data_IF_111836137531
#
_entry.id   IF_111836137531
#
_cell.length_a   1.000
_cell.length_b   1.000
_cell.length_c   1.000
_cell.angle_alpha   90.00
_cell.angle_beta   90.00
_cell.angle_gamma   90.00
#
_symmetry.space_group_name_H-M   'P 1'
#
loop_
_entity.id
_entity.type
_entity.pdbx_description
1 polymer ?
#
# COMPACT_ATOMS: atom_id res chain seq x y z
N UNK A 1 -18.66 20.46 -3.02
CA UNK A 1 -19.52 19.68 -2.08
C UNK A 1 -21.15 18.90 -3.01
N UNK A 2 -20.91 18.20 -3.32
CA UNK A 2 -21.72 17.07 -4.28
C UNK A 2 -23.39 17.71 -4.00
N UNK A 3 -24.21 18.03 -5.15
CA UNK A 3 -25.65 18.34 -4.86
C UNK A 3 -26.62 17.40 -4.05
N UNK A 4 -25.95 15.76 -4.21
CA UNK A 4 -26.05 14.46 -3.54
C UNK A 4 -26.15 14.81 -1.71
N UNK A 5 -25.38 15.41 -1.46
CA UNK A 5 -24.95 15.70 0.06
C UNK A 5 -25.83 16.78 0.75
N UNK A 6 -26.34 17.85 0.01
CA UNK A 6 -27.30 18.47 0.37
C UNK A 6 -28.58 18.18 0.50
N UNK A 7 -28.90 16.98 -1.00
CA UNK A 7 -30.57 16.43 -0.60
C UNK A 7 -30.86 15.74 0.65
N UNK A 8 -29.36 15.12 1.22
CA UNK A 8 -29.41 13.93 2.27
C UNK A 8 -29.51 14.91 3.30
N UNK A 9 -28.89 15.75 3.64
CA UNK A 9 -29.08 17.21 4.78
C UNK A 9 -30.38 17.70 4.83
N UNK A 10 -31.33 18.15 3.57
CA UNK A 10 -32.14 18.47 3.46
C UNK A 10 -33.44 17.35 3.91
N UNK A 11 -33.33 15.95 3.66
CA UNK A 11 -34.09 14.88 3.96
C UNK A 11 -34.17 14.60 5.19
N UNK A 12 -32.68 14.92 5.63
CA UNK A 12 -32.73 14.78 7.17
C UNK A 12 -33.54 15.65 8.03
N UNK A 13 -33.28 16.50 8.08
CA UNK A 13 -33.71 17.72 8.41
C UNK A 13 -35.49 17.66 8.39
N UNK A 14 -35.92 17.35 7.32
CA UNK A 14 -37.33 17.14 6.68
C UNK A 14 -37.86 16.06 7.35
N UNK A 15 -37.18 14.90 7.50
CA UNK A 15 -37.76 13.44 8.61
C UNK A 15 -37.76 14.33 10.02
N UNK A 16 -36.56 14.90 10.52
CA UNK A 16 -36.74 15.18 12.29
C UNK A 16 -38.06 16.47 11.92
N UNK A 17 -37.83 16.98 11.48
CA UNK A 17 -39.35 18.17 11.64
C UNK A 17 -40.65 17.51 11.74
N UNK A 18 -40.28 16.66 10.72
CA UNK A 18 -42.46 15.43 10.50
C UNK A 18 -41.75 14.93 12.23
N UNK A 19 -41.08 14.20 12.52
CA UNK A 19 -40.91 13.61 13.29
C UNK A 19 -41.31 14.40 15.40
N UNK A 20 -41.05 15.96 15.01
CA UNK A 20 -41.29 16.41 15.70
C UNK A 20 -42.86 17.39 15.86
N UNK A 21 -43.16 17.08 14.65
CA UNK A 21 -44.90 17.24 14.43
C UNK A 21 -45.68 16.16 14.68
N UNK A 22 -44.84 15.15 14.35
CA UNK A 22 -46.28 13.99 14.95
C UNK A 22 -46.22 13.49 15.95
N UNK A 23 -44.84 13.58 16.63
CA UNK A 23 -44.56 13.29 18.58
C UNK A 23 -45.08 14.71 18.57
N UNK A 24 -44.72 15.91 18.74
CA UNK A 24 -44.52 17.50 19.60
C UNK A 24 -46.02 18.26 19.30
N UNK A 25 -46.90 18.49 20.49
CA UNK A 25 -47.35 19.58 20.39
C UNK A 25 -48.74 18.91 20.02
N UNK A 26 -50.07 18.34 20.78
CA UNK A 26 -50.85 17.97 21.31
C UNK A 26 -50.84 18.44 22.87
N UNK A 27 -51.56 19.69 23.09
CA UNK A 27 -51.72 20.43 23.88
C UNK A 27 -52.15 19.63 25.63
N UNK A 28 -53.08 18.00 24.81
CA UNK A 28 -53.42 17.32 25.47
C UNK A 28 -52.65 16.20 26.84
N UNK A 29 -51.36 16.69 25.96
CA UNK A 29 -50.27 16.12 27.34
C UNK A 29 -49.84 16.92 27.98
N UNK A 30 -50.44 17.84 28.65
CA UNK A 30 -49.95 18.81 29.69
C UNK A 30 -51.05 18.66 30.53
N UNK A 31 -52.22 17.37 30.39
CA UNK A 31 -53.12 17.45 31.49
C UNK A 31 -52.77 16.34 32.40
N UNK A 32 -53.33 16.31 33.66
CA UNK A 32 -53.15 15.46 34.86
C UNK A 32 -53.85 13.96 34.47
N UNK A 33 -52.71 13.04 33.96
CA UNK A 33 -53.36 11.72 33.62
C UNK A 33 -52.23 11.30 33.03
N UNK A 34 -51.85 11.94 32.05
CA UNK A 34 -50.55 11.18 30.90
C UNK A 34 -49.22 11.50 31.33
N UNK A 35 -48.55 11.45 32.04
CA UNK A 35 -47.40 11.46 32.98
C UNK A 35 -46.75 10.02 32.38
N UNK A 36 -47.29 9.43 32.83
CA UNK A 36 -46.48 7.98 32.67
C UNK A 36 -46.12 7.84 31.41
N UNK A 37 -47.27 8.00 30.30
CA UNK A 37 -47.26 7.94 28.88
C UNK A 37 -46.46 8.45 28.21
N UNK A 38 -46.58 9.89 28.47
CA UNK A 38 -44.95 10.53 28.09
C UNK A 38 -43.97 10.14 28.70
N UNK A 39 -43.39 9.70 29.80
CA UNK A 39 -42.35 9.67 29.88
C UNK A 39 -41.76 7.85 29.35
N UNK A 40 -43.03 6.79 29.26
CA UNK A 40 -42.60 5.70 28.55
C UNK A 40 -42.07 6.04 26.83
N UNK A 41 -43.01 7.38 26.19
CA UNK A 41 -42.69 7.41 24.86
C UNK A 41 -41.29 8.57 24.70
N UNK A 42 -40.94 8.98 26.03
CA UNK A 42 -40.13 9.86 25.76
C UNK A 42 -38.56 8.96 26.05
N UNK A 43 -38.58 8.10 27.27
CA UNK A 43 -37.55 6.96 27.05
C UNK A 43 -37.45 6.41 26.21
N UNK A 44 -38.25 5.80 25.44
CA UNK A 44 -38.38 5.47 24.28
C UNK A 44 -37.46 6.35 22.95
N UNK A 45 -38.08 6.99 22.79
CA UNK A 45 -37.19 8.21 21.50
C UNK A 45 -35.67 8.60 22.10
N UNK A 46 -35.30 8.27 23.42
CA UNK A 46 -33.99 8.51 24.04
C UNK A 46 -33.21 7.24 23.76
N UNK A 47 -34.11 5.89 23.59
CA UNK A 47 -33.42 4.82 23.37
C UNK A 47 -32.60 5.32 22.02
N UNK A 48 -33.69 5.20 20.86
CA UNK A 48 -34.24 5.21 19.84
C UNK A 48 -33.31 6.49 18.59
N UNK A 49 -32.43 7.53 19.78
CA UNK A 49 -32.00 8.46 19.13
C UNK A 49 -30.42 7.95 19.48
N UNK A 50 -30.25 7.14 20.80
CA UNK A 50 -29.16 6.69 21.08
C UNK A 50 -28.05 5.74 20.18
N UNK A 51 -29.58 4.49 19.99
CA UNK A 51 -28.95 3.48 18.78
C UNK A 51 -28.34 4.32 17.53
N UNK A 52 -29.79 5.84 16.90
CA UNK A 52 -29.68 6.45 15.53
C UNK A 52 -28.04 7.14 15.59
N UNK A 53 -27.02 7.33 17.16
CA UNK A 53 -26.33 8.30 17.44
C UNK A 53 -24.81 6.93 17.15
N UNK A 54 -25.39 6.10 17.57
CA UNK A 54 -24.06 5.41 17.71
C UNK A 54 -23.82 4.70 16.20
N UNK A 55 -25.07 4.43 15.40
CA UNK A 55 -24.79 4.02 14.19
C UNK A 55 -24.06 4.89 13.37
N UNK A 56 -24.47 6.28 13.27
CA UNK A 56 -24.09 7.39 12.91
C UNK A 56 -22.16 7.50 13.10
N UNK A 57 -21.59 7.28 14.39
CA UNK A 57 -20.61 7.02 14.87
C UNK A 57 -19.89 5.62 14.22
N UNK A 58 -20.39 4.90 14.03
CA UNK A 58 -19.58 3.79 13.54
C UNK A 58 -19.68 4.22 11.98
N UNK A 59 -20.25 4.38 11.33
CA UNK A 59 -20.39 4.79 9.79
C UNK A 59 -19.42 5.91 9.96
N UNK A 60 -19.26 7.03 10.61
CA UNK A 60 -18.19 8.09 10.12
C UNK A 60 -16.57 7.90 10.47
N UNK A 61 -16.98 6.76 11.21
CA UNK A 61 -15.17 5.93 11.37
C UNK A 61 -14.89 5.03 10.35
N UNK A 62 -15.91 4.18 9.90
CA UNK A 62 -15.86 3.57 8.78
C UNK A 62 -15.27 4.21 7.62
N UNK A 63 -16.25 5.49 7.37
CA UNK A 63 -15.57 6.35 6.41
C UNK A 63 -14.33 7.09 6.31
N UNK A 64 -13.87 7.43 7.55
CA UNK A 64 -12.93 7.89 7.80
C UNK A 64 -11.78 6.86 8.28
N UNK A 65 -11.94 5.20 8.15
CA UNK A 65 -10.70 4.34 7.72
C UNK A 65 -10.54 3.98 6.32
N UNK A 66 -12.00 4.33 5.39
CA UNK A 66 -11.94 4.20 4.13
C UNK A 66 -11.04 5.03 3.12
N UNK A 67 -11.29 6.56 3.79
CA UNK A 67 -10.45 7.77 3.55
C UNK A 67 -9.30 7.26 3.78
N UNK A 68 -8.45 6.60 5.05
CA UNK A 68 -7.13 6.70 5.64
C UNK A 68 -6.61 5.34 4.49
N UNK A 69 -7.29 4.37 4.39
CA UNK A 69 -6.79 3.81 3.04
C UNK A 69 -6.84 4.25 1.68
N UNK A 70 -7.39 4.94 1.36
CA UNK A 70 -7.76 5.46 0.03
C UNK A 70 -6.16 6.16 -0.06
N UNK A 71 -5.29 6.65 0.86
CA UNK A 71 -4.13 7.66 1.00
C UNK A 71 -3.49 6.36 1.09
N UNK A 72 -3.28 5.10 1.10
CA UNK A 72 -2.37 3.99 1.11
C UNK A 72 -1.50 4.38 0.06
N UNK A 73 -0.08 4.14 0.53
CA UNK A 73 1.41 3.83 -0.64
C UNK A 73 1.23 2.87 -1.36
N UNK A 74 0.65 3.36 -3.20
CA UNK A 74 0.55 2.46 -3.81
C UNK A 74 2.06 1.67 -4.87
N UNK A 75 2.65 1.03 -4.65
CA UNK A 75 4.08 0.85 -5.80
C UNK A 75 3.83 -0.13 -6.29
N UNK A 76 3.97 0.05 -7.58
CA UNK A 76 4.01 -1.27 -8.85
C UNK A 76 5.91 -1.50 -8.67
N UNK A 77 5.90 -2.75 -8.73
CA UNK A 77 7.10 -2.85 -9.24
C UNK A 77 7.15 -3.61 -10.91
N UNK A 78 7.53 -3.51 -11.22
CA UNK A 78 7.71 -3.83 -12.97
C UNK A 78 9.26 -4.73 -13.41
N UNK A 79 9.54 -6.27 -13.41
CA UNK A 79 11.02 -6.48 -13.83
C UNK A 79 10.67 -6.56 -15.64
N UNK A 80 11.75 -6.28 -16.06
CA UNK A 80 11.87 -6.13 -17.38
C UNK A 80 13.24 -6.88 -17.75
N UNK A 81 12.78 -8.44 -18.49
CA UNK A 81 14.36 -9.19 -18.35
C UNK A 81 15.51 -8.60 -19.73
N UNK A 82 16.53 -8.84 -20.14
CA UNK A 82 17.12 -8.41 -21.17
C UNK A 82 16.19 -8.66 -22.31
N UNK A 83 16.50 -7.78 -23.13
CA UNK A 83 15.50 -7.86 -24.55
C UNK A 83 16.90 -7.61 -25.97
N UNK A 84 16.92 -7.99 -26.71
CA UNK A 84 17.24 -8.04 -28.11
C UNK A 84 16.59 -6.92 -28.94
N UNK A 85 17.61 -5.59 -29.18
CA UNK A 85 16.84 -5.02 -29.98
C UNK A 85 16.64 -5.27 -31.40
N UNK A 86 15.54 -5.21 -32.51
CA UNK A 86 15.54 -5.45 -33.69
C UNK A 86 16.87 -5.52 -34.65
N UNK A 87 17.78 -5.04 -34.11
CA UNK A 87 18.79 -4.58 -35.00
C UNK A 87 20.26 -5.21 -34.26
N UNK A 88 20.05 -6.61 -33.77
CA UNK A 88 21.08 -7.23 -33.15
C UNK A 88 22.55 -6.25 -32.21
N UNK A 89 22.35 -5.24 -31.90
CA UNK A 89 23.58 -4.66 -30.88
C UNK A 89 22.91 -4.03 -29.61
N UNK A 90 23.68 -4.58 -28.87
CA UNK A 90 23.66 -4.27 -27.56
C UNK A 90 22.05 -4.62 -26.41
N UNK A 91 22.41 -5.62 -25.82
CA UNK A 91 21.39 -5.76 -24.44
C UNK A 91 20.98 -5.26 -24.27
N UNK A 92 19.32 -4.58 -24.11
CA UNK A 92 19.20 -4.19 -22.72
C UNK A 92 19.22 -4.63 -21.20
N UNK A 93 19.62 -3.96 -20.18
CA UNK A 93 20.17 -4.39 -19.41
C UNK A 93 19.11 -4.92 -18.53
N UNK A 94 19.04 -5.86 -17.12
CA UNK A 94 18.11 -6.43 -16.59
C UNK A 94 17.23 -4.74 -15.91
N UNK A 95 16.50 -4.37 -15.65
CA UNK A 95 15.94 -3.33 -15.00
C UNK A 95 14.62 -3.48 -13.98
N UNK A 96 14.79 -3.17 -12.86
CA UNK A 96 13.47 -3.20 -12.31
C UNK A 96 13.00 -1.57 -11.75
N UNK A 97 11.96 -1.57 -12.32
CA UNK A 97 11.28 -0.11 -12.56
C UNK A 97 10.26 -0.08 -11.11
N UNK A 98 10.40 0.89 -10.11
CA UNK A 98 9.38 1.02 -9.09
C UNK A 98 8.86 1.90 -9.68
N UNK A 99 7.40 1.76 -9.52
CA UNK A 99 6.41 3.40 -10.01
C UNK A 99 5.73 3.70 -9.13
N UNK A 100 5.37 4.51 -8.04
CA UNK A 100 4.40 5.18 -7.46
C UNK A 100 3.40 5.24 -8.60
N UNK A 101 2.12 4.78 -7.25
CA UNK A 101 0.59 5.02 -8.10
C UNK A 101 -0.22 5.63 -7.51
N UNK A 102 -0.03 6.09 -6.12
CA UNK A 102 -0.54 7.38 -5.09
C UNK A 102 0.15 8.45 -5.58
N UNK A 103 -0.58 9.65 -4.59
CA UNK A 103 -0.38 10.56 -4.90
C UNK A 103 0.47 10.98 -3.55
N UNK A 104 0.83 9.87 -2.73
CA UNK A 104 1.82 10.46 -1.59
C UNK A 104 2.89 10.12 -1.82
N UNK A 105 3.98 11.22 -1.49
CA UNK A 105 6.03 10.85 -1.37
C UNK A 105 5.47 9.48 -0.94
N UNK A 106 6.55 8.92 -1.41
CA UNK A 106 7.23 7.76 -1.32
C UNK A 106 8.21 7.40 -0.72
N UNK A 107 9.08 7.62 0.44
CA UNK A 107 10.57 7.21 0.26
C UNK A 107 11.00 5.69 0.47
N UNK A 108 11.92 5.87 -0.62
CA UNK A 108 12.26 4.19 -1.05
C UNK A 108 13.64 4.28 -0.10
N UNK A 109 13.87 4.09 1.03
CA UNK A 109 15.07 4.01 2.00
C UNK A 109 16.22 2.39 1.56
N UNK A 110 15.76 1.05 1.27
CA UNK A 110 16.34 0.25 1.28
C UNK A 110 16.06 -0.92 -0.03
N UNK A 111 16.93 -1.43 -0.77
CA UNK A 111 16.66 -2.47 -1.83
C UNK A 111 17.04 -3.61 -1.91
N UNK A 112 16.83 -4.77 -0.92
CA UNK A 112 17.75 -5.90 -1.12
C UNK A 112 16.99 -7.13 -2.13
N UNK A 113 18.20 -7.96 -1.99
CA UNK A 113 17.61 -9.61 -2.94
C UNK A 113 17.12 -10.18 -1.37
N UNK A 114 16.29 -11.22 -1.73
CA UNK A 114 16.31 -12.48 -1.39
C UNK A 114 15.98 -13.73 -1.87
N UNK A 115 17.24 -14.61 -1.41
CA UNK A 115 16.92 -16.17 -2.09
C UNK A 115 17.24 -16.84 -1.13
N UNK A 116 16.05 -17.99 -0.91
CA UNK A 116 16.13 -18.82 -0.25
C UNK A 116 15.74 -18.85 1.39
N UNK A 117 15.42 -17.12 1.39
CA UNK A 117 15.62 -17.10 2.93
C UNK A 117 16.47 -16.32 3.35
N UNK A 118 17.44 -16.29 2.81
CA UNK A 118 18.71 -15.36 2.95
C UNK A 118 18.96 -13.72 2.05
N UNK A 119 18.99 -12.50 2.68
CA UNK A 119 19.00 -11.42 2.17
C UNK A 119 20.22 -10.99 1.97
N UNK A 120 20.25 -10.18 0.56
CA UNK A 120 21.20 -9.08 1.01
C UNK A 120 20.85 -7.99 0.18
N UNK A 121 21.82 -6.57 0.69
CA UNK A 121 21.58 -5.32 0.04
C UNK A 121 22.01 -5.22 -1.11
N UNK A 122 21.54 -4.41 -2.04
CA UNK A 122 21.66 -4.68 -3.21
C UNK A 122 22.52 -2.98 -3.58
N UNK A 123 22.36 -2.56 -2.19
CA UNK A 123 23.64 -1.15 -2.33
C UNK A 123 24.87 -1.09 -3.10
N UNK A 124 25.61 -2.23 -2.41
CA UNK A 124 26.72 -2.53 -3.33
C UNK A 124 26.71 -2.89 -4.89
N UNK A 125 25.78 -3.24 -4.94
CA UNK A 125 25.76 -2.90 -6.73
C UNK A 125 25.30 -2.04 -7.47
N UNK A 126 25.23 -0.76 -6.67
CA UNK A 126 25.19 0.31 -7.41
C UNK A 126 25.28 0.52 -9.14
N UNK A 127 24.43 0.87 -9.72
CA UNK A 127 24.09 0.87 -10.92
C UNK A 127 22.80 1.63 -11.03
N UNK A 128 21.90 2.23 -10.47
CA UNK A 128 20.81 2.63 -10.20
C UNK A 128 21.11 4.59 -10.20
N UNK A 129 20.28 5.05 -11.17
CA UNK A 129 20.56 6.38 -11.73
C UNK A 129 20.47 7.63 -10.58
N UNK A 130 19.67 6.81 -9.16
CA UNK A 130 19.97 7.72 -8.12
C UNK A 130 20.68 6.81 -6.62
N UNK A 131 20.91 7.81 -6.13
CA UNK A 131 21.32 6.75 -4.59
C UNK A 131 20.28 6.90 -3.73
N UNK A 132 20.19 5.58 -2.93
CA UNK A 132 19.27 5.88 -1.93
C UNK A 132 19.37 6.38 -0.82
N UNK A 133 18.69 6.66 0.22
CA UNK A 133 17.08 6.69 0.38
C UNK A 133 16.91 8.13 -1.08
N UNK A 134 15.87 7.56 -2.11
CA UNK A 134 15.25 7.95 -2.74
C UNK A 134 13.35 8.25 -2.82
N UNK A 135 12.88 9.64 -2.59
CA UNK A 135 11.86 9.86 -2.54
C UNK A 135 11.09 9.88 -3.67
N UNK A 136 10.03 9.15 -4.14
CA UNK A 136 9.01 9.63 -5.59
C UNK A 136 7.83 10.51 -4.91
N UNK A 137 8.19 11.27 -5.17
CA UNK A 137 7.13 12.62 -5.09
C UNK A 137 6.31 12.87 -5.99
N UNK A 138 5.79 12.21 -6.78
CA UNK A 138 5.01 12.65 -7.81
C UNK A 138 4.08 11.46 -8.27
N UNK A 139 2.53 10.94 -8.27
CA UNK A 139 1.91 9.85 -9.24
C UNK A 139 2.16 9.47 -10.44
N UNK A 140 2.92 8.54 -10.47
CA UNK A 140 3.46 8.06 -11.76
C UNK A 140 5.10 8.31 -12.01
N UNK A 141 5.41 8.79 -10.78
CA UNK A 141 6.84 8.43 -10.59
C UNK A 141 7.69 7.38 -10.56
N UNK A 142 8.85 7.12 -11.58
CA UNK A 142 8.99 6.28 -11.22
C UNK A 142 11.14 5.88 -10.91
N UNK A 143 11.31 5.01 -10.29
CA UNK A 143 12.88 4.93 -10.01
C UNK A 143 13.31 3.42 -10.65
N UNK A 144 14.29 3.38 -11.10
CA UNK A 144 14.74 2.52 -12.22
C UNK A 144 16.05 1.63 -11.52
N UNK A 145 15.81 0.95 -11.28
CA UNK A 145 17.43 -0.08 -10.98
C UNK A 145 17.84 -1.01 -12.25
N UNK A 146 19.10 -0.50 -12.43
CA UNK A 146 19.43 -1.43 -13.94
C UNK A 146 20.67 -2.12 -13.30
N UNK A 147 20.57 -3.37 -13.48
CA UNK A 147 21.77 -4.53 -13.45
C UNK A 147 22.34 -4.69 -14.69
N UNK A 148 24.22 -5.21 -14.34
CA UNK A 148 24.52 -6.42 -15.18
C UNK A 148 24.38 -7.74 -14.48
N UNK A 149 24.09 -8.84 -14.68
CA UNK A 149 24.73 -10.12 -14.33
C UNK A 149 25.68 -10.26 -15.01
N UNK A 150 26.99 -9.72 -14.99
CA UNK A 150 28.50 -10.08 -14.74
C UNK A 150 29.13 -10.24 -13.63
N UNK A 151 30.55 -10.49 -13.42
CA UNK A 151 31.48 -10.57 -12.39
C UNK A 151 31.32 -9.87 -12.35
N UNK A 152 31.34 -8.96 -10.66
CA UNK A 152 31.60 -7.81 -10.36
C UNK A 152 31.72 -8.12 -9.02
N UNK A 153 32.31 -6.93 -8.34
CA UNK A 153 32.82 -6.80 -7.05
C UNK A 153 31.30 -6.59 -6.22
N UNK A 154 30.89 -6.11 -6.76
CA UNK A 154 29.07 -6.21 -6.27
C UNK A 154 28.56 -7.28 -6.03
N UNK A 155 28.33 -8.40 -6.84
CA UNK A 155 27.94 -9.12 -7.10
C UNK A 155 28.58 -10.42 -6.12
N UNK A 156 29.92 -10.34 -6.08
CA UNK A 156 30.68 -10.91 -4.99
C UNK A 156 30.26 -10.38 -3.57
N UNK A 157 30.25 -9.58 -3.47
CA UNK A 157 29.60 -8.40 -2.18
C UNK A 157 28.16 -9.04 -1.31
N UNK A 158 27.17 -8.91 -2.67
CA UNK A 158 25.83 -9.78 -2.46
C UNK A 158 25.96 -11.42 -2.26
N UNK A 159 26.61 -11.90 -3.01
CA UNK A 159 26.67 -13.45 -2.48
C UNK A 159 27.61 -13.85 -1.47
N UNK A 160 28.29 -13.24 -0.98
CA UNK A 160 29.15 -13.13 0.28
C UNK A 160 28.02 -12.96 1.51
N UNK A 161 27.56 -12.07 1.43
CA UNK A 161 26.37 -12.02 2.19
C UNK A 161 25.51 -12.52 2.38
N UNK A 162 24.69 -12.97 1.13
CA UNK A 162 23.96 -14.11 1.49
C UNK A 162 24.60 -16.03 2.16
N UNK A 163 25.63 -15.83 1.80
CA UNK A 163 26.42 -17.11 1.85
C UNK A 163 26.78 -17.06 3.55
N UNK A 164 27.03 -16.03 4.25
CA UNK A 164 27.07 -15.74 5.69
C UNK A 164 25.82 -16.35 6.45
N UNK A 165 24.74 -15.50 5.93
CA UNK A 165 23.58 -16.29 6.17
C UNK A 165 22.87 -17.61 6.05
N UNK A 166 23.09 -18.21 5.25
CA UNK A 166 22.68 -19.44 4.40
C UNK A 166 23.37 -20.70 3.44
N UNK A 167 23.33 -21.52 3.43
CA UNK A 167 23.69 -22.11 2.32
C UNK A 167 22.62 -21.99 1.08
N UNK A 168 22.46 -21.00 0.35
CA UNK A 168 21.58 -21.08 -0.86
C UNK A 168 21.54 -22.22 -2.18
N UNK A 169 20.23 -22.09 -2.17
CA UNK A 169 20.06 -23.37 -3.28
C UNK A 169 19.13 -23.09 -4.58
N UNK A 170 19.01 -21.64 -4.72
CA UNK A 170 18.24 -20.56 -5.94
C UNK A 170 16.96 -21.12 -6.20
N UNK A 171 16.34 -22.00 -5.29
CA UNK A 171 14.87 -22.43 -5.40
C UNK A 171 14.00 -21.14 -5.47
N UNK A 172 14.01 -20.22 -4.84
CA UNK A 172 13.34 -18.80 -4.76
C UNK A 172 13.49 -17.32 -4.41
N UNK A 173 13.42 -16.49 -4.80
CA UNK A 173 13.87 -15.41 -4.99
C UNK A 173 12.93 -13.54 -4.88
N UNK A 174 13.15 -13.11 -4.49
CA UNK A 174 12.32 -11.92 -4.53
C UNK A 174 13.09 -10.79 -4.36
N UNK A 175 12.55 -9.64 -5.23
CA UNK A 175 13.27 -8.62 -5.27
C UNK A 175 12.35 -7.94 -3.84
N UNK A 176 12.81 -6.93 -2.85
CA UNK A 176 12.37 -6.43 -1.60
C UNK A 176 12.85 -4.85 -1.77
N UNK A 177 11.86 -3.97 -1.64
CA UNK A 177 11.31 -2.70 -1.78
C UNK A 177 11.11 -2.47 -0.41
N UNK A 178 11.96 -1.76 0.81
CA UNK A 178 11.76 -1.09 2.18
C UNK A 178 10.98 0.52 1.61
N UNK A 179 9.86 0.84 2.06
CA UNK A 179 9.40 1.91 2.37
C UNK A 179 9.35 2.58 3.14
N UNK A 180 9.36 3.90 3.88
CA UNK A 180 8.85 4.26 5.38
C UNK A 180 7.52 3.66 5.64
N UNK A 181 6.73 2.92 5.05
CA UNK A 181 4.97 2.42 5.20
C UNK A 181 5.20 0.97 5.46
N UNK A 182 6.02 0.46 4.44
CA UNK A 182 5.75 -0.85 4.00
C UNK A 182 6.85 -1.78 3.52
N UNK A 183 7.05 -3.34 3.12
CA UNK A 183 7.94 -3.95 2.32
C UNK A 183 6.76 -4.20 0.54
N UNK A 184 7.72 -3.88 -0.16
CA UNK A 184 7.27 -4.73 -0.72
C UNK A 184 7.79 -5.93 -1.58
N UNK A 185 7.22 -6.62 -2.16
CA UNK A 185 8.34 -7.77 -2.75
C UNK A 185 7.92 -8.03 -3.98
N UNK A 186 8.74 -8.20 -4.97
CA UNK A 186 8.52 -8.46 -6.43
C UNK A 186 9.50 -9.99 -6.36
N UNK A 187 8.57 -11.27 -7.12
CA UNK A 187 8.89 -12.73 -7.54
C UNK A 187 9.95 -12.48 -8.57
N UNK A 188 11.21 -12.95 -8.21
CA UNK A 188 12.29 -13.15 -9.18
C UNK A 188 11.66 -14.47 -10.48
N UNK A 189 11.45 -13.87 -11.75
CA UNK A 189 11.51 -15.06 -12.69
C UNK A 189 11.86 -15.90 -12.43
N UNK A 190 11.80 -17.23 -12.91
CA UNK A 190 12.67 -18.63 -12.63
C UNK A 190 14.08 -18.43 -13.75
N UNK A 191 14.13 -17.54 -14.94
CA UNK A 191 14.78 -17.47 -16.13
C UNK A 191 15.70 -16.77 -15.59
N UNK A 192 15.67 -15.56 -14.67
CA UNK A 192 16.67 -14.69 -13.96
C UNK A 192 17.40 -15.33 -12.56
N UNK A 193 16.74 -16.48 -12.15
CA UNK A 193 17.13 -17.25 -10.89
C UNK A 193 18.14 -17.88 -11.33
N UNK A 194 18.02 -18.76 -12.34
CA UNK A 194 19.07 -19.31 -13.55
C UNK A 194 20.49 -18.33 -13.64
N UNK A 195 20.28 -17.33 -14.04
CA UNK A 195 21.42 -16.38 -14.66
C UNK A 195 22.13 -15.75 -12.84
N UNK A 196 21.36 -15.67 -12.39
CA UNK A 196 21.97 -15.59 -11.40
C UNK A 196 22.70 -16.24 -10.66
N UNK A 197 22.66 -18.30 -10.71
CA UNK A 197 23.34 -19.52 -10.20
C UNK A 197 24.16 -19.15 -10.92
N UNK A 198 23.71 -19.28 -11.95
CA UNK A 198 25.53 -19.10 -13.20
C UNK A 198 26.28 -17.77 -13.00
N UNK A 199 26.16 -17.10 -13.03
CA UNK A 199 26.57 -15.61 -12.51
C UNK A 199 27.72 -15.89 -11.02
N UNK A 200 27.01 -16.73 -9.69
CA UNK A 200 27.79 -17.15 -8.50
C UNK A 200 28.81 -18.19 -9.14
N UNK A 201 28.12 -19.45 -10.03
CA UNK A 201 29.35 -20.51 -10.86
C UNK A 201 30.08 -19.51 -11.46
N UNK A 202 30.49 -18.65 -12.25
CA UNK A 202 31.50 -18.44 -12.82
C UNK A 202 32.20 -17.34 -12.23
N UNK A 203 31.53 -16.77 -10.62
CA UNK A 203 32.80 -15.95 -9.44
C UNK A 203 33.63 -17.05 -8.96
N UNK A 204 32.99 -17.86 -8.16
CA UNK A 204 33.49 -19.19 -7.51
C UNK A 204 34.62 -19.62 -8.60
N UNK A 205 34.70 -19.73 -9.77
CA UNK A 205 35.72 -20.41 -10.67
C UNK A 205 36.53 -19.44 -10.63
N UNK A 206 36.67 -18.00 -10.54
CA UNK A 206 37.78 -16.68 -10.96
C UNK A 206 38.46 -16.82 -9.47
N UNK A 207 37.36 -16.96 -8.21
CA UNK A 207 38.04 -16.76 -7.10
C UNK A 207 39.11 -17.92 -6.27
#
# INVERSE_FOLDING_TARGET
MGWRLVGVILLCILTFIAGLMVGGIDSSWMNSGHSSEVAFWSMLGGWVSGIATVAAVIVSLFMAYLASQANVEKIKMIFTPKGHNQFGDYVFKNSLTIKNLSAVNTPIMKFFIQIDGAYADLYPTQMGIFQLPYTLQQQGESWVYETHLVPSAGWVSVFSSLAQQKIIKFKSGYFIVETALKQHRLKIPKEMLSDIKELKEKIDRVS
#
